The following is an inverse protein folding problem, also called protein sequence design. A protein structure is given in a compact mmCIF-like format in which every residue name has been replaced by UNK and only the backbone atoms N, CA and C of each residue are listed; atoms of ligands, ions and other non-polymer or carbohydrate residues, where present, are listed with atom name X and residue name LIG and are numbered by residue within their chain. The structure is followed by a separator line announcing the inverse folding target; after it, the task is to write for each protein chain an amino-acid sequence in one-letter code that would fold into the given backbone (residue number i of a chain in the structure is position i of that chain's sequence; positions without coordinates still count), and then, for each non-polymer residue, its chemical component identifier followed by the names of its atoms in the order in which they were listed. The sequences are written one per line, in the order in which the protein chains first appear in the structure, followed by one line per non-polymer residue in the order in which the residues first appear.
data_IF_317146872175
#
_entry.id   IF_317146872175
#
_cell.length_a   1.000
_cell.length_b   1.000
_cell.length_c   1.000
_cell.angle_alpha   90.00
_cell.angle_beta   90.00
_cell.angle_gamma   90.00
#
_symmetry.space_group_name_H-M   'P 1'
#
loop_
_entity.id
_entity.type
_entity.pdbx_description
1 polymer ?
#
# COMPACT_ATOMS: atom_id res chain seq x y z
N UNK A 1 2.92 14.68 -0.27
CA UNK A 1 2.27 14.26 1.14
C UNK A 1 1.59 13.35 0.77
N UNK A 2 1.50 12.33 1.85
CA UNK A 2 0.53 11.37 1.92
C UNK A 2 -0.11 10.92 3.47
N UNK A 3 -1.33 10.39 3.43
CA UNK A 3 -1.98 10.23 4.36
C UNK A 3 -2.98 8.61 3.93
N UNK A 4 -3.30 8.58 6.01
CA UNK A 4 -4.33 7.36 5.36
C UNK A 4 -5.64 7.80 6.29
N UNK A 5 -6.41 7.80 5.44
CA UNK A 5 -7.86 8.22 6.11
C UNK A 5 -8.71 6.62 6.66
N UNK A 6 -8.81 6.64 7.50
CA UNK A 6 -9.54 5.70 8.35
C UNK A 6 -10.80 6.05 9.16
N UNK A 7 -11.79 5.26 8.13
CA UNK A 7 -13.62 6.05 7.63
C UNK A 7 -14.14 4.91 8.94
N UNK A 8 -15.46 5.42 9.11
CA UNK A 8 -16.87 4.72 9.89
C UNK A 8 -17.71 5.94 9.40
N UNK A 9 -19.04 4.91 9.31
CA UNK A 9 -19.75 6.01 8.98
C UNK A 9 -20.16 7.13 9.35
N UNK A 10 -19.77 7.26 10.79
CA UNK A 10 -19.80 8.63 12.17
C UNK A 10 -18.51 9.57 12.05
N UNK A 11 -17.32 8.77 11.89
CA UNK A 11 -15.89 9.65 12.05
C UNK A 11 -14.98 9.24 10.85
N UNK A 12 -14.62 10.10 10.40
CA UNK A 12 -13.05 10.08 9.76
C UNK A 12 -11.86 10.27 10.27
N UNK A 13 -10.84 9.69 10.72
CA UNK A 13 -9.40 9.76 11.39
C UNK A 13 -8.31 9.84 10.10
N UNK A 14 -8.20 11.12 10.43
CA UNK A 14 -6.65 11.13 9.38
C UNK A 14 -5.42 10.19 10.18
N UNK A 15 -4.47 9.60 9.34
CA UNK A 15 -3.44 8.96 9.69
C UNK A 15 -2.10 9.53 8.70
N UNK A 16 -1.54 10.46 9.42
CA UNK A 16 -0.55 11.20 8.39
C UNK A 16 0.65 9.77 8.58
N UNK A 17 1.57 10.16 6.67
CA UNK A 17 2.80 9.59 6.83
C UNK A 17 3.70 9.66 7.89
N UNK A 18 4.35 8.26 8.66
CA UNK A 18 5.33 8.84 9.30
C UNK A 18 6.54 8.45 8.80
N UNK A 19 7.70 9.47 9.29
CA UNK A 19 9.09 9.42 8.20
C UNK A 19 8.92 9.41 6.55
N UNK A 20 7.66 9.60 5.98
CA UNK A 20 7.37 9.62 4.34
C UNK A 20 6.81 8.41 4.17
N UNK A 21 6.33 7.64 5.47
CA UNK A 21 5.89 6.19 4.74
C UNK A 21 4.21 6.48 5.53
N UNK A 22 3.57 5.94 4.38
CA UNK A 22 1.66 5.83 4.85
C UNK A 22 1.71 4.82 4.65
N UNK A 23 1.83 3.52 5.52
CA UNK A 23 1.52 2.20 5.98
C UNK A 23 -0.32 1.77 6.25
N UNK A 24 -1.04 1.03 5.34
CA UNK A 24 -2.21 0.60 5.93
C UNK A 24 -2.55 -1.06 5.35
N UNK A 25 -3.20 -1.65 5.93
CA UNK A 25 -3.74 -3.13 5.45
C UNK A 25 -5.53 -3.17 5.58
N UNK A 26 -5.91 -4.19 6.31
CA UNK A 26 -7.86 -4.32 6.45
C UNK A 26 -8.27 -4.59 8.08
N UNK A 27 -7.25 -3.27 8.66
CA UNK A 27 -7.87 -2.86 10.22
C UNK A 27 -7.12 -1.52 10.22
N UNK A 28 -8.22 -0.78 11.18
CA UNK A 28 -7.94 -0.23 12.04
C UNK A 28 -6.67 0.59 12.56
N UNK A 29 -5.60 1.69 12.96
CA UNK A 29 -4.74 1.49 13.43
C UNK A 29 -4.98 2.72 14.39
N UNK A 30 -6.20 3.54 14.72
CA UNK A 30 -6.55 4.77 15.37
C UNK A 30 -6.88 4.57 16.57
N UNK A 31 -6.58 4.37 17.90
CA UNK A 31 -6.99 4.56 18.88
C UNK A 31 -8.65 4.89 19.26
N UNK A 32 -9.20 5.82 18.07
CA UNK A 32 -10.85 6.14 18.41
C UNK A 32 -11.42 5.44 18.06
N UNK A 33 -11.37 4.92 16.81
CA UNK A 33 -12.21 3.77 16.25
C UNK A 33 -11.66 2.02 15.82
N UNK A 34 -10.90 2.01 16.47
CA UNK A 34 -9.89 0.52 16.67
C UNK A 34 -10.81 -0.01 17.41
N UNK A 35 -11.84 -1.84 17.47
CA UNK A 35 -12.04 -2.14 17.79
C UNK A 35 -11.40 -2.69 19.10
N UNK A 36 -12.09 -2.89 20.15
CA UNK A 36 -11.24 -3.68 21.22
C UNK A 36 -11.18 -5.06 21.54
N UNK A 37 -12.36 -6.04 20.49
CA UNK A 37 -11.69 -7.31 20.07
C UNK A 37 -11.05 -7.11 18.47
N UNK A 38 -9.59 -7.20 18.25
CA UNK A 38 -9.22 -7.14 17.23
C UNK A 38 -9.68 -8.58 16.16
N UNK A 39 -9.65 -8.48 15.34
CA UNK A 39 -9.88 -9.12 14.15
C UNK A 39 -8.90 -9.55 12.59
N UNK A 40 -8.52 -10.64 13.35
CA UNK A 40 -6.68 -10.58 12.13
C UNK A 40 -7.33 -11.27 10.90
N UNK A 41 -8.02 -10.43 10.16
CA UNK A 41 -8.73 -10.94 8.64
C UNK A 41 -7.39 -10.48 7.93
N UNK A 42 -7.35 -11.86 6.86
CA UNK A 42 -5.82 -12.35 6.01
C UNK A 42 -4.40 -12.12 6.59
N UNK A 43 -4.52 -11.86 8.03
CA UNK A 43 -3.17 -12.05 7.97
C UNK A 43 -2.89 -10.29 7.93
N UNK A 44 -4.06 -9.48 8.43
CA UNK A 44 -3.35 -7.80 8.02
C UNK A 44 -2.58 -7.09 9.27
N UNK A 45 -2.22 -7.72 11.13
CA UNK A 45 -1.35 -7.59 11.76
C UNK A 45 -0.30 -7.49 11.26
N UNK A 46 0.36 -9.16 10.77
CA UNK A 46 1.52 -9.43 10.16
C UNK A 46 2.33 -8.21 9.06
N UNK A 47 1.06 -8.69 7.83
CA UNK A 47 1.46 -7.64 6.55
C UNK A 47 1.95 -6.15 7.24
N UNK A 48 0.73 -6.04 8.00
CA UNK A 48 0.96 -4.61 8.49
C UNK A 48 2.79 -4.24 9.08
N UNK A 49 3.27 -5.06 10.16
CA UNK A 49 4.27 -5.06 10.53
C UNK A 49 5.29 -5.18 9.21
N UNK A 50 5.37 -6.09 8.06
CA UNK A 50 6.24 -6.41 7.56
C UNK A 50 6.38 -4.87 6.53
N UNK A 51 5.05 -4.38 6.25
CA UNK A 51 5.41 -3.07 5.47
C UNK A 51 5.91 -2.02 6.50
N UNK A 52 5.74 -1.54 7.28
CA UNK A 52 6.38 -1.03 8.64
C UNK A 52 7.56 -0.93 8.45
N UNK A 53 8.56 -2.13 8.34
CA UNK A 53 10.08 -1.99 7.92
C UNK A 53 10.01 -1.17 6.95
N UNK A 54 9.69 -0.88 5.88
CA UNK A 54 10.07 -0.02 5.02
C UNK A 54 10.13 1.61 5.51
N UNK A 55 9.96 1.82 6.97
CA UNK A 55 10.10 3.07 7.33
C UNK A 55 11.21 3.25 8.15
N UNK A 56 12.20 1.97 8.34
CA UNK A 56 13.45 1.83 8.76
C UNK A 56 14.37 2.10 7.40
N UNK A 57 14.09 2.00 6.09
CA UNK A 57 14.82 2.30 5.05
C UNK A 57 15.36 3.91 5.25
N UNK A 58 16.69 4.33 5.67
CA UNK A 58 17.21 5.39 5.52
C UNK A 58 17.65 6.08 4.87
N UNK A 59 16.92 5.56 3.34
CA UNK A 59 17.23 6.37 2.09
C UNK A 59 15.83 6.75 1.43
N UNK A 60 15.83 7.56 0.53
CA UNK A 60 14.62 7.43 -0.95
C UNK A 60 14.18 6.04 -0.83
N UNK A 61 12.68 5.75 -0.20
CA UNK A 61 12.54 4.42 -0.76
C UNK A 61 12.02 4.21 -2.71
N UNK A 62 12.56 3.39 -3.28
CA UNK A 62 12.79 3.31 -4.62
C UNK A 62 11.19 2.74 -5.04
N UNK A 63 10.54 2.63 -6.49
CA UNK A 63 9.65 1.78 -6.86
C UNK A 63 9.41 0.36 -6.79
N UNK A 64 11.24 0.20 -6.88
CA UNK A 64 11.28 -1.81 -7.13
C UNK A 64 11.19 -2.24 -5.61
N UNK A 65 11.95 -1.62 -4.75
CA UNK A 65 11.73 -1.51 -2.81
C UNK A 65 10.30 -2.00 -2.55
N UNK A 66 9.08 -1.06 -2.85
CA UNK A 66 7.82 -0.95 -3.29
C UNK A 66 7.42 -2.48 -3.45
N UNK A 67 7.94 -2.69 -4.88
CA UNK A 67 7.16 -4.02 -5.30
C UNK A 67 7.77 -5.04 -4.60
N UNK A 68 8.65 -5.35 -4.07
CA UNK A 68 9.24 -6.13 -3.23
C UNK A 68 9.08 -5.78 -2.07
N UNK A 69 7.98 -5.32 -0.95
CA UNK A 69 7.86 -5.33 -0.04
C UNK A 69 6.19 -5.49 -0.46
N UNK A 70 5.55 -4.95 -1.11
CA UNK A 70 4.32 -5.73 -1.87
C UNK A 70 4.27 -6.62 -2.01
N UNK A 71 5.05 -7.97 -2.54
CA UNK A 71 5.35 -8.85 -2.96
C UNK A 71 5.91 -9.74 -1.54
N UNK A 72 6.11 -9.52 -0.87
CA UNK A 72 6.66 -10.18 0.76
C UNK A 72 5.01 -9.92 1.29
N UNK A 73 4.06 -9.47 0.84
CA UNK A 73 2.85 -9.54 2.35
C UNK A 73 1.91 -9.02 1.04
N UNK A 74 2.04 -10.31 -0.01
CA UNK A 74 0.47 -10.68 -1.30
C UNK A 74 -0.10 -12.07 -0.20
N UNK A 75 -0.95 -12.18 -0.82
CA UNK A 75 -2.61 -12.87 -0.45
C UNK A 75 -2.25 -14.18 -1.16
N UNK A 76 -0.96 -14.52 -1.82
CA UNK A 76 -1.26 -15.81 -2.87
C UNK A 76 -2.32 -15.67 -4.29
N UNK A 77 -2.91 -16.24 -4.29
CA UNK A 77 -4.45 -16.45 -5.06
C UNK A 77 -5.14 -15.35 -5.12
N UNK A 78 -5.25 -14.56 -3.83
CA UNK A 78 -5.94 -13.47 -3.17
C UNK A 78 -5.55 -12.15 -4.00
N UNK A 79 -4.52 -12.22 -4.20
CA UNK A 79 -3.24 -10.58 -4.73
C UNK A 79 -3.70 -10.53 -6.24
N UNK A 80 -4.81 -10.44 -6.59
CA UNK A 80 -5.56 -10.09 -8.05
C UNK A 80 -4.36 -9.06 -9.19
N UNK A 81 -4.36 -7.86 -8.16
CA UNK A 81 -3.53 -7.05 -8.93
C UNK A 81 -2.52 -6.07 -8.05
N UNK A 82 -1.43 -6.01 -8.48
CA UNK A 82 -0.70 -4.73 -7.81
C UNK A 82 -0.35 -3.92 -8.49
N UNK A 83 -0.22 -2.64 -8.23
CA UNK A 83 -0.11 -1.04 -8.93
C UNK A 83 1.22 -0.47 -7.87
N UNK A 84 2.03 0.21 -8.10
CA UNK A 84 2.78 0.90 -7.43
C UNK A 84 3.17 2.10 -8.72
N UNK A 85 2.80 3.68 -7.59
CA UNK A 85 2.18 5.15 -8.89
C UNK A 85 3.89 5.55 -8.10
N UNK A 86 4.55 6.63 -9.32
CA UNK A 86 5.77 7.13 -9.09
C UNK A 86 4.88 8.42 -9.72
N UNK A 87 4.30 9.51 -8.94
CA UNK A 87 3.40 10.31 -9.07
C UNK A 87 4.52 11.57 -9.53
N UNK A 88 5.72 11.89 -9.34
CA UNK A 88 6.39 12.79 -9.94
C UNK A 88 6.92 12.35 -11.32
N UNK A 89 6.73 11.47 -12.12
CA UNK A 89 7.71 10.84 -13.07
C UNK A 89 5.86 10.57 -14.01
N UNK A 90 4.41 10.57 -13.60
CA UNK A 90 3.40 10.19 -13.48
C UNK A 90 3.52 9.09 -14.60
N UNK A 91 3.97 7.99 -13.63
CA UNK A 91 4.17 6.34 -14.33
C UNK A 91 3.40 5.48 -13.30
N UNK A 92 2.90 4.58 -13.78
CA UNK A 92 2.36 3.26 -13.02
C UNK A 92 2.92 2.15 -13.34
N UNK A 93 3.54 1.22 -12.72
CA UNK A 93 4.13 -0.12 -12.72
C UNK A 93 2.54 -1.03 -12.32
N UNK A 94 2.21 -1.73 -13.18
CA UNK A 94 1.00 -2.55 -12.80
C UNK A 94 0.87 -3.62 -13.42
N UNK A 95 0.80 -4.78 -12.38
CA UNK A 95 1.02 -6.26 -12.63
C UNK A 95 -0.60 -6.89 -12.43
N UNK A 96 -0.70 -7.10 -13.20
CA UNK A 96 -2.67 -8.17 -13.21
C UNK A 96 -2.69 -9.03 -14.27
N UNK A 97 -3.17 -10.09 -14.10
CA UNK A 97 -3.24 -11.91 -14.63
C UNK A 97 -2.57 -12.60 -13.24
N UNK A 98 -1.42 -12.62 -13.44
CA UNK A 98 -1.17 -14.00 -12.70
C UNK A 98 -1.00 -13.65 -11.28
N UNK A 99 -1.15 -14.69 -10.50
CA UNK A 99 -1.52 -14.72 -8.98
C UNK A 99 -0.10 -15.11 -8.21
N UNK A 100 0.60 -15.12 -7.47
CA UNK A 100 -0.27 -13.30 -6.77
C UNK A 100 0.54 -12.13 -7.80
N UNK A 101 0.22 -11.43 -8.29
CA UNK A 101 0.20 -10.38 -9.05
C UNK A 101 1.41 -9.88 -9.08
N UNK A 102 2.10 -9.44 -7.72
CA UNK A 102 2.93 -9.33 -6.79
C UNK A 102 4.10 -9.91 -8.13
N UNK A 103 4.17 -11.25 -8.07
CA UNK A 103 5.50 -11.89 -8.99
C UNK A 103 5.27 -11.80 -10.97
N UNK A 104 4.22 -11.00 -10.97
CA UNK A 104 4.09 -10.88 -12.17
C UNK A 104 5.19 -10.25 -12.82
N UNK A 105 5.11 -10.17 -14.54
CA UNK A 105 5.60 -8.74 -15.29
C UNK A 105 4.95 -7.40 -14.60
N UNK A 106 5.85 -6.64 -14.19
CA UNK A 106 5.01 -5.10 -14.15
C UNK A 106 5.37 -4.73 -15.73
N UNK A 107 3.91 -4.21 -16.18
CA UNK A 107 3.74 -3.12 -17.38
C UNK A 107 3.78 -1.70 -16.99
N UNK A 108 4.54 -1.16 -17.09
CA UNK A 108 4.12 0.64 -17.07
C UNK A 108 4.08 1.49 -18.11
N UNK A 109 3.23 2.05 -17.51
CA UNK A 109 2.04 2.93 -18.00
C UNK A 109 2.57 4.22 -18.08
N UNK A 110 2.45 5.16 -19.25
CA UNK A 110 2.55 6.84 -19.05
C UNK A 110 1.29 7.20 -18.95
N UNK A 111 1.28 8.13 -17.72
CA UNK A 111 -0.09 8.68 -17.07
C UNK A 111 0.16 10.07 -17.41
N UNK A 112 0.72 10.77 -18.15
CA UNK A 112 0.79 12.00 -18.85
C UNK A 112 -0.50 12.36 -19.69
N UNK A 113 -0.48 11.68 -21.06
CA UNK A 113 -1.56 12.04 -21.52
C UNK A 113 -2.97 12.32 -20.78
N UNK A 114 -3.08 11.78 -19.62
CA UNK A 114 -4.47 11.56 -19.04
C UNK A 114 -4.87 13.06 -18.34
N UNK A 115 -3.47 13.47 -17.93
CA UNK A 115 -3.73 15.24 -17.60
C UNK A 115 -3.55 16.25 -18.38
N UNK A 116 -3.31 15.57 -19.37
CA UNK A 116 -3.25 17.10 -20.55
C UNK A 116 -4.87 17.42 -21.26
N UNK A 117 -4.94 18.88 -21.34
CA UNK A 117 -6.10 19.49 -20.96
C UNK A 117 -6.57 19.84 -22.75
#
# INVERSE_FOLDING_TARGET
RSAVFEVTPDKVIERKSKDGVAVCCNHFCSSEIKPFFPINVRRSFQRFTLLEELRNNENKVSPSQVMEYLDSVNLGDDTLQTMVFEPGTLRLHLAFQNVPSSKGPFHTLNLEPLFQK
#
